data_IF_305119541362
#
_entry.id   IF_305119541362
#
_cell.length_a   1.000
_cell.length_b   1.000
_cell.length_c   1.000
_cell.angle_alpha   90.00
_cell.angle_beta   90.00
_cell.angle_gamma   90.00
#
_symmetry.space_group_name_H-M   'P 1'
#
loop_
_entity.id
_entity.type
_entity.pdbx_description
1 polymer ?
#
# COMPACT_ATOMS: atom_id res chain seq x y z
N UNK A 1 3.75 -50.96 49.08
CA UNK A 1 2.99 -50.54 48.07
C UNK A 1 3.00 -51.30 47.03
N UNK A 2 1.36 -51.16 47.09
CA UNK A 2 0.64 -51.78 45.96
C UNK A 2 0.31 -50.95 44.46
N UNK A 3 0.47 -51.23 43.93
CA UNK A 3 0.25 -50.62 42.31
C UNK A 3 -1.69 -51.14 42.53
N UNK A 4 -2.54 -50.52 42.35
CA UNK A 4 -3.87 -50.18 41.73
C UNK A 4 -3.97 -50.69 40.56
N UNK A 5 -4.03 -51.70 40.37
CA UNK A 5 -4.67 -51.69 38.67
C UNK A 5 -5.49 -51.02 38.27
N UNK A 6 -5.43 -50.06 37.51
CA UNK A 6 -6.88 -49.37 37.02
C UNK A 6 -7.69 -50.23 36.57
N UNK A 7 -8.90 -50.23 36.73
CA UNK A 7 -10.11 -51.37 36.21
C UNK A 7 -10.41 -51.02 34.84
N UNK A 8 -10.73 -52.17 33.84
CA UNK A 8 -11.25 -52.25 32.46
C UNK A 8 -12.07 -50.92 32.08
N UNK A 9 -13.08 -50.29 33.53
CA UNK A 9 -14.11 -49.52 33.39
C UNK A 9 -13.51 -48.18 33.26
N UNK A 10 -12.50 -48.09 33.90
CA UNK A 10 -11.56 -46.93 33.84
C UNK A 10 -10.76 -46.46 32.59
N UNK A 11 -10.32 -47.18 31.68
CA UNK A 11 -9.74 -47.32 30.77
C UNK A 11 -10.72 -47.15 29.23
N UNK A 12 -11.80 -47.81 29.71
CA UNK A 12 -12.94 -47.58 28.94
C UNK A 12 -13.67 -46.09 28.95
N UNK A 13 -13.52 -45.46 29.36
CA UNK A 13 -14.31 -44.36 30.20
C UNK A 13 -13.37 -43.20 29.13
N UNK A 14 -11.62 -43.79 30.11
CA UNK A 14 -10.92 -42.37 29.21
C UNK A 14 -10.72 -42.72 27.80
N UNK A 15 -10.98 -43.95 27.18
CA UNK A 15 -11.03 -44.13 25.48
C UNK A 15 -12.49 -43.23 25.18
N UNK A 16 -13.57 -43.43 26.17
CA UNK A 16 -14.70 -42.83 25.49
C UNK A 16 -14.42 -41.08 25.61
N UNK A 17 -14.09 -40.62 26.23
CA UNK A 17 -13.68 -39.60 26.65
C UNK A 17 -12.67 -38.94 25.53
N UNK A 18 -11.31 -39.40 24.94
CA UNK A 18 -11.06 -38.98 24.03
C UNK A 18 -11.44 -38.94 22.66
N UNK A 19 -12.56 -39.92 22.29
CA UNK A 19 -12.76 -40.34 20.79
C UNK A 19 -14.40 -39.02 21.16
N UNK A 20 -14.42 -39.19 22.37
CA UNK A 20 -16.08 -37.80 22.65
C UNK A 20 -15.04 -36.43 22.20
N UNK A 21 -13.66 -36.05 22.99
CA UNK A 21 -13.42 -35.17 22.61
C UNK A 21 -12.83 -34.94 20.95
N UNK A 22 -12.45 -35.99 20.63
CA UNK A 22 -11.97 -35.78 19.62
C UNK A 22 -12.84 -36.21 17.90
N UNK A 23 -13.81 -36.47 18.04
CA UNK A 23 -15.02 -36.18 17.63
C UNK A 23 -15.47 -34.35 17.65
N UNK A 24 -15.66 -33.93 19.23
CA UNK A 24 -16.10 -32.46 18.71
C UNK A 24 -15.07 -31.86 18.47
N UNK A 25 -13.02 -32.17 18.49
CA UNK A 25 -12.42 -31.64 17.16
C UNK A 25 -13.00 -31.57 15.94
N UNK A 26 -12.96 -32.79 16.03
CA UNK A 26 -13.33 -32.79 14.42
C UNK A 26 -14.88 -31.79 14.05
N UNK A 27 -15.70 -32.29 14.71
CA UNK A 27 -17.16 -31.06 14.79
C UNK A 27 -16.95 -29.57 14.45
N UNK A 28 -15.82 -29.19 15.48
CA UNK A 28 -15.25 -27.84 15.34
C UNK A 28 -14.69 -27.11 13.90
N UNK A 29 -13.86 -28.35 14.09
CA UNK A 29 -13.38 -28.44 12.00
C UNK A 29 -14.10 -28.23 11.05
N UNK A 30 -15.20 -28.77 10.86
CA UNK A 30 -16.07 -28.86 10.20
C UNK A 30 -17.38 -27.84 10.08
N UNK A 31 -17.13 -27.08 11.47
CA UNK A 31 -17.86 -25.53 11.16
C UNK A 31 -17.00 -24.75 10.17
N UNK A 32 -17.83 -24.66 9.09
CA UNK A 32 -17.43 -23.48 8.35
C UNK A 32 -16.89 -22.33 9.30
N UNK A 33 -15.88 -22.18 9.16
CA UNK A 33 -14.94 -21.00 10.03
C UNK A 33 -15.51 -19.53 8.93
N UNK A 34 -15.49 -18.41 9.56
CA UNK A 34 -16.38 -17.16 9.12
C UNK A 34 -14.99 -16.70 7.52
N UNK A 35 -13.64 -17.18 7.68
CA UNK A 35 -12.84 -17.16 7.07
C UNK A 35 -12.96 -17.82 5.39
N UNK A 36 -14.01 -19.16 5.91
CA UNK A 36 -14.09 -19.97 4.21
C UNK A 36 -15.46 -19.53 3.97
N UNK A 37 -16.37 -18.64 4.27
CA UNK A 37 -17.59 -17.97 4.31
C UNK A 37 -16.93 -16.72 2.98
N UNK A 38 -16.03 -16.31 3.54
CA UNK A 38 -15.42 -15.06 3.03
C UNK A 38 -14.23 -15.09 2.16
N UNK A 39 -13.67 -16.73 1.95
CA UNK A 39 -12.91 -16.65 1.03
C UNK A 39 -13.33 -16.97 -0.25
N UNK A 40 -12.51 -16.64 -1.40
CA UNK A 40 -12.70 -16.78 -2.54
C UNK A 40 -12.70 -17.88 -3.21
N UNK A 41 -12.94 -18.53 -4.24
CA UNK A 41 -13.52 -19.60 -4.61
C UNK A 41 -12.56 -20.22 -5.57
N UNK A 42 -11.67 -19.62 -6.18
CA UNK A 42 -10.27 -19.92 -6.50
C UNK A 42 -9.38 -18.32 -6.40
N UNK A 43 -8.26 -18.69 -6.51
CA UNK A 43 -7.19 -17.56 -6.81
C UNK A 43 -5.95 -18.39 -7.18
N UNK A 44 -5.33 -17.75 -8.33
CA UNK A 44 -4.82 -18.36 -9.47
C UNK A 44 -3.93 -16.82 -9.76
N UNK A 45 -2.25 -17.08 -9.44
CA UNK A 45 -1.64 -15.81 -9.93
C UNK A 45 -0.58 -15.96 -11.46
N UNK A 46 -0.86 -15.16 -12.22
CA UNK A 46 0.29 -14.75 -13.30
C UNK A 46 1.53 -13.69 -13.11
N UNK A 47 2.43 -13.90 -13.69
CA UNK A 47 3.56 -13.10 -13.63
C UNK A 47 2.67 -11.29 -13.85
N UNK A 48 1.97 -11.00 -14.96
CA UNK A 48 0.78 -9.97 -15.15
C UNK A 48 -0.30 -9.20 -14.44
N UNK A 49 -0.89 -10.09 -14.10
CA UNK A 49 -2.92 -10.44 -13.35
C UNK A 49 -2.43 -11.44 -12.31
N UNK A 50 -3.56 -11.38 -11.58
CA UNK A 50 -4.17 -12.69 -11.22
C UNK A 50 -5.79 -12.80 -11.37
N UNK A 51 -6.06 -13.92 -10.82
CA UNK A 51 -7.70 -14.43 -10.93
C UNK A 51 -7.75 -14.82 -9.90
N UNK A 52 -9.50 -14.06 -9.47
CA UNK A 52 -9.99 -14.07 -8.09
C UNK A 52 -11.15 -14.34 -8.70
N UNK A 53 -11.65 -15.60 -8.40
CA UNK A 53 -12.82 -16.58 -9.03
C UNK A 53 -12.89 -16.24 -10.46
N UNK A 54 -14.67 -15.31 -11.32
CA UNK A 54 -14.66 -15.04 -12.54
C UNK A 54 -13.94 -13.69 -12.83
N UNK A 55 -13.26 -13.01 -11.75
CA UNK A 55 -13.29 -11.71 -11.79
C UNK A 55 -11.44 -11.74 -12.63
N UNK A 56 -10.95 -11.41 -13.16
CA UNK A 56 -9.23 -10.59 -13.20
C UNK A 56 -9.11 -9.30 -12.98
N UNK A 57 -7.66 -9.67 -11.99
CA UNK A 57 -7.31 -8.27 -11.02
C UNK A 57 -5.98 -8.15 -11.24
N UNK A 58 -5.71 -7.09 -11.44
CA UNK A 58 -3.95 -6.46 -11.40
C UNK A 58 -3.52 -4.83 -10.67
N UNK A 59 -2.46 -5.46 -9.78
CA UNK A 59 -1.81 -4.74 -9.00
C UNK A 59 -1.21 -4.25 -9.69
N UNK A 60 -1.33 -2.56 -9.63
CA UNK A 60 -0.33 -1.50 -10.02
C UNK A 60 0.46 -0.65 -9.09
N UNK A 61 1.48 0.11 -9.23
CA UNK A 61 2.25 0.79 -7.91
C UNK A 61 2.51 2.21 -8.43
N UNK A 62 2.79 3.37 -7.65
CA UNK A 62 3.63 4.49 -8.23
C UNK A 62 5.05 4.52 -7.63
N UNK A 63 5.58 4.51 -8.10
CA UNK A 63 6.96 5.08 -7.82
C UNK A 63 7.61 6.29 -8.47
N UNK A 64 7.16 7.02 -9.43
CA UNK A 64 7.36 8.53 -10.13
C UNK A 64 6.34 9.67 -9.33
N UNK A 65 7.15 10.69 -8.56
CA UNK A 65 6.04 11.53 -8.04
C UNK A 65 6.60 12.76 -8.72
N UNK A 66 5.88 14.06 -9.17
CA UNK A 66 6.17 14.99 -9.43
C UNK A 66 6.86 15.86 -8.63
N UNK A 67 7.88 17.13 -8.77
CA UNK A 67 8.52 17.98 -7.30
C UNK A 67 7.80 18.61 -6.71
N UNK A 68 6.21 18.64 -6.98
CA UNK A 68 5.42 19.30 -6.37
C UNK A 68 4.02 18.58 -6.63
N UNK A 69 3.11 18.38 -5.61
CA UNK A 69 1.95 17.21 -5.21
C UNK A 69 1.07 18.70 -5.06
N UNK A 70 -0.30 18.87 -5.53
CA UNK A 70 -1.24 19.89 -5.23
C UNK A 70 -1.89 19.18 -4.33
N UNK A 71 -2.71 19.39 -3.54
CA UNK A 71 -4.45 19.34 -2.81
C UNK A 71 -5.63 18.24 -3.92
N UNK A 72 -5.98 17.12 -3.15
CA UNK A 72 -6.76 16.39 -4.12
C UNK A 72 -5.84 15.76 -5.26
N UNK A 73 -4.85 15.82 -5.78
CA UNK A 73 -3.98 15.31 -6.89
C UNK A 73 -4.87 13.82 -6.41
N UNK A 74 -5.16 12.86 -6.15
CA UNK A 74 -5.59 11.74 -5.24
C UNK A 74 -7.30 11.55 -6.44
N UNK A 75 -7.85 12.91 -5.94
CA UNK A 75 -9.25 12.71 -6.85
C UNK A 75 -10.05 12.26 -7.76
N UNK A 76 -9.35 12.40 -8.84
CA UNK A 76 -9.59 11.89 -10.29
C UNK A 76 -9.48 10.29 -9.81
N UNK A 77 -8.62 9.95 -9.40
CA UNK A 77 -8.18 8.16 -9.41
C UNK A 77 -9.40 7.61 -8.12
N UNK A 78 -9.51 7.97 -7.29
CA UNK A 78 -10.67 8.00 -6.36
C UNK A 78 -11.90 8.12 -6.69
N UNK A 79 -12.48 9.11 -7.30
CA UNK A 79 -13.54 9.20 -8.21
C UNK A 79 -13.90 8.80 -9.39
N UNK A 80 -12.50 7.65 -9.56
CA UNK A 80 -13.02 7.12 -11.20
C UNK A 80 -14.14 5.98 -10.87
N UNK A 81 -14.93 5.84 -12.47
CA UNK A 81 -15.94 5.06 -12.34
C UNK A 81 -15.27 3.70 -12.48
N UNK A 82 -14.51 2.96 -11.93
CA UNK A 82 -13.72 1.61 -11.76
C UNK A 82 -14.31 1.03 -11.01
N UNK A 83 -13.76 -0.62 -11.04
CA UNK A 83 -13.63 -0.93 -9.67
C UNK A 83 -12.36 -1.26 -9.48
N UNK A 84 -11.69 -0.46 -8.23
CA UNK A 84 -10.38 -0.44 -7.90
C UNK A 84 -10.48 -0.25 -6.12
N UNK A 85 -8.92 -0.52 -5.81
CA UNK A 85 -8.62 -0.73 -4.15
C UNK A 85 -7.66 0.38 -4.34
N UNK A 86 -7.84 1.05 -3.39
CA UNK A 86 -6.30 2.22 -2.92
C UNK A 86 -5.60 2.15 -1.46
N UNK A 87 -4.94 1.64 -2.09
CA UNK A 87 -3.71 1.37 -1.00
C UNK A 87 -3.07 2.61 -0.20
N UNK A 88 -2.67 3.13 0.77
CA UNK A 88 -1.67 4.09 1.20
C UNK A 88 -1.19 3.83 2.14
N UNK A 89 0.04 3.67 2.04
CA UNK A 89 0.77 3.29 3.22
C UNK A 89 1.81 4.63 3.88
N UNK A 90 1.95 4.76 5.13
CA UNK A 90 2.48 6.33 5.57
C UNK A 90 3.29 5.88 6.73
N UNK A 91 4.65 5.59 6.32
CA UNK A 91 5.51 5.75 7.79
C UNK A 91 6.43 6.80 7.87
N UNK A 92 6.34 7.31 9.17
CA UNK A 92 7.37 7.87 10.10
C UNK A 92 8.79 7.82 9.63
N UNK A 93 10.21 8.54 9.44
CA UNK A 93 11.40 8.10 9.61
C UNK A 93 11.78 9.49 10.84
N UNK A 94 12.56 8.72 11.32
CA UNK A 94 13.45 9.60 12.61
C UNK A 94 14.09 10.81 11.78
N UNK A 95 13.73 11.69 12.55
CA UNK A 95 14.25 12.98 11.78
C UNK A 95 15.70 13.21 11.83
N UNK A 96 16.42 12.59 13.09
CA UNK A 96 17.75 12.68 13.10
C UNK A 96 18.48 11.72 11.66
N UNK A 97 18.25 10.73 11.60
CA UNK A 97 18.47 9.75 10.45
C UNK A 97 18.59 9.95 8.94
N UNK A 98 17.34 11.18 8.85
CA UNK A 98 17.22 12.25 7.85
C UNK A 98 18.32 13.20 7.38
N UNK A 99 18.04 14.20 8.48
CA UNK A 99 19.41 14.82 8.83
C UNK A 99 20.59 14.83 8.79
N UNK A 100 21.07 13.39 8.92
CA UNK A 100 22.19 12.61 8.62
C UNK A 100 22.69 12.50 7.64
N UNK A 101 21.36 11.79 6.88
CA UNK A 101 21.60 11.68 4.92
C UNK A 101 21.76 13.12 4.12
N UNK A 102 21.04 13.91 4.74
CA UNK A 102 20.90 15.15 4.36
C UNK A 102 21.91 15.87 4.06
N UNK A 103 22.28 16.07 5.21
CA UNK A 103 24.11 16.73 5.27
C UNK A 103 24.94 15.93 4.79
N UNK A 104 25.31 14.56 4.62
CA UNK A 104 26.19 13.91 3.78
C UNK A 104 26.04 14.39 2.27
N UNK A 105 24.07 14.85 1.50
CA UNK A 105 24.03 14.63 0.53
C UNK A 105 24.24 16.36 0.09
N UNK A 106 23.96 16.63 1.10
CA UNK A 106 24.60 18.73 0.28
C UNK A 106 25.86 18.78 0.24
N UNK A 107 26.85 18.22 1.31
CA UNK A 107 28.53 18.29 1.56
C UNK A 107 28.56 17.77 -0.55
N UNK A 108 28.00 16.64 -0.42
CA UNK A 108 27.84 15.92 -1.98
C UNK A 108 28.19 17.02 -2.92
N UNK A 109 26.72 17.56 -3.15
CA UNK A 109 26.07 18.74 -4.09
C UNK A 109 26.96 19.53 -3.57
N UNK A 110 27.38 20.36 -2.50
CA UNK A 110 28.33 21.09 -2.78
C UNK A 110 29.81 20.77 -3.47
N UNK A 111 30.37 19.91 -2.68
CA UNK A 111 31.75 19.42 -3.66
C UNK A 111 31.86 19.13 -5.28
N UNK A 112 30.29 18.49 -5.96
CA UNK A 112 30.42 18.72 -6.90
C UNK A 112 30.08 19.85 -8.02
N UNK A 113 29.54 20.68 -6.86
CA UNK A 113 29.66 22.41 -7.84
C UNK A 113 30.64 22.82 -7.70
N UNK A 114 31.64 22.54 -6.47
CA UNK A 114 33.10 22.99 -6.55
C UNK A 114 34.06 22.98 -7.61
N UNK A 115 33.92 21.36 -7.84
CA UNK A 115 34.84 20.81 -8.70
C UNK A 115 34.82 21.21 -9.79
N UNK A 116 33.12 21.25 -10.71
CA UNK A 116 32.59 22.03 -11.78
C UNK A 116 33.13 23.29 -12.31
N UNK A 117 33.13 23.90 -11.33
CA UNK A 117 33.24 25.50 -11.03
C UNK A 117 35.30 25.53 -11.12
N UNK A 118 36.13 24.84 -10.59
CA UNK A 118 37.13 24.83 -10.51
C UNK A 118 37.35 24.68 -11.91
N UNK A 119 36.65 23.52 -13.09
CA UNK A 119 36.92 22.83 -13.82
C UNK A 119 36.33 23.62 -15.47
N UNK A 120 35.77 24.57 -14.60
CA UNK A 120 34.94 26.12 -15.93
C UNK A 120 34.22 25.78 -16.74
N UNK A 121 33.29 24.31 -15.89
CA UNK A 121 32.19 24.14 -16.60
C UNK A 121 31.24 25.12 -16.78
N UNK A 122 29.83 25.29 -17.51
CA UNK A 122 29.10 26.09 -17.82
C UNK A 122 28.20 25.80 -16.09
N UNK A 123 27.36 26.27 -15.66
CA UNK A 123 26.55 26.38 -14.62
C UNK A 123 26.01 24.81 -14.63
N UNK A 124 25.64 24.36 -13.49
CA UNK A 124 24.29 23.22 -13.95
C UNK A 124 22.97 23.84 -13.20
N UNK A 125 22.04 24.17 -13.57
CA UNK A 125 20.53 25.09 -13.02
C UNK A 125 20.48 23.54 -12.07
N UNK A 126 20.84 22.05 -12.45
CA UNK A 126 19.88 21.13 -12.10
C UNK A 126 20.70 20.63 -10.36
N UNK A 127 21.90 20.69 -10.64
CA UNK A 127 22.06 20.55 -9.32
C UNK A 127 22.41 21.69 -8.46
N UNK A 128 22.38 22.82 -8.59
CA UNK A 128 22.02 24.34 -7.79
C UNK A 128 20.86 23.92 -7.31
N UNK A 129 19.81 23.51 -7.77
CA UNK A 129 18.53 23.53 -7.37
C UNK A 129 18.19 22.42 -6.86
N UNK A 130 18.64 21.39 -7.07
CA UNK A 130 19.27 20.15 -5.65
C UNK A 130 19.51 20.46 -4.43
N UNK A 131 20.58 21.98 -4.46
CA UNK A 131 21.44 22.04 -3.23
C UNK A 131 20.23 22.88 -2.79
N UNK A 132 19.76 23.52 -3.51
CA UNK A 132 18.66 24.58 -2.67
C UNK A 132 18.15 23.95 -1.78
N UNK A 133 17.09 22.90 -2.85
CA UNK A 133 15.71 22.18 -2.38
C UNK A 133 16.29 21.29 -0.67
N UNK A 134 17.60 20.77 -0.77
CA UNK A 134 18.06 19.97 0.38
C UNK A 134 18.90 20.72 1.36
N UNK A 135 18.83 22.07 0.86
CA UNK A 135 19.33 23.53 2.08
C UNK A 135 17.63 23.62 3.14
N UNK A 136 16.71 24.19 1.88
CA UNK A 136 15.54 24.56 2.63
C UNK A 136 14.79 23.32 3.19
N UNK A 137 15.36 22.12 2.65
CA UNK A 137 14.50 21.17 3.39
C UNK A 137 15.21 20.55 4.63
N UNK A 138 16.47 20.99 5.05
CA UNK A 138 17.27 20.69 6.21
C UNK A 138 16.84 21.62 7.03
N UNK A 139 16.52 22.84 6.65
CA UNK A 139 16.21 23.55 7.91
C UNK A 139 14.70 24.15 8.30
N UNK A 140 13.58 23.40 7.21
CA UNK A 140 12.90 22.58 7.30
C UNK A 140 12.59 22.00 8.68
N UNK A 141 13.43 20.44 8.44
CA UNK A 141 13.02 19.82 9.30
C UNK A 141 13.88 19.93 10.85
N UNK A 142 14.97 20.61 10.68
CA UNK A 142 15.75 21.37 11.61
C UNK A 142 15.02 22.30 12.40
N UNK A 143 13.84 23.20 12.30
CA UNK A 143 13.21 24.04 12.99
C UNK A 143 11.80 23.08 13.07
N UNK A 144 11.38 21.54 12.98
CA UNK A 144 10.42 21.16 13.17
C UNK A 144 8.90 21.01 12.39
N UNK A 145 9.16 22.10 11.46
CA UNK A 145 8.26 22.28 10.81
C UNK A 145 8.01 21.18 9.70
N UNK A 146 8.80 20.36 9.23
CA UNK A 146 8.49 19.26 8.63
C UNK A 146 8.52 17.94 9.35
N UNK A 147 8.36 17.12 8.63
CA UNK A 147 8.62 15.45 9.18
C UNK A 147 8.89 14.69 8.10
N UNK A 148 9.78 13.66 7.29
CA UNK A 148 9.81 13.07 7.24
C UNK A 148 8.99 11.69 7.02
N UNK A 149 8.91 10.95 5.67
CA UNK A 149 7.73 9.92 5.58
C UNK A 149 7.93 8.94 4.07
N UNK A 150 8.31 7.64 4.72
CA UNK A 150 7.79 6.82 3.50
C UNK A 150 6.50 6.50 3.04
N UNK A 151 5.96 6.90 1.67
CA UNK A 151 4.79 6.55 1.02
C UNK A 151 4.69 5.46 -0.16
N UNK A 152 3.74 4.89 0.16
CA UNK A 152 3.90 3.75 -0.57
C UNK A 152 1.75 3.58 -0.93
N UNK A 153 2.32 3.56 -2.33
CA UNK A 153 0.92 3.95 -2.93
C UNK A 153 0.31 3.21 -4.28
N UNK A 154 -0.21 2.19 -3.61
CA UNK A 154 -0.69 0.63 -4.95
C UNK A 154 -2.22 1.07 -4.93
N UNK A 155 -2.29 0.33 -6.44
CA UNK A 155 -3.90 0.21 -6.88
C UNK A 155 -4.14 -1.17 -7.21
N UNK A 156 -5.37 -1.92 -7.19
CA UNK A 156 -5.60 -2.95 -7.40
C UNK A 156 -6.77 -2.64 -8.49
N UNK A 157 -6.53 -3.34 -9.64
CA UNK A 157 -7.56 -2.84 -10.50
C UNK A 157 -8.80 -4.30 -10.64
N UNK A 158 -10.16 -4.50 -10.67
CA UNK A 158 -10.41 -5.36 -11.48
C UNK A 158 -11.08 -4.99 -12.21
N UNK A 159 -11.93 -6.56 -13.46
CA UNK A 159 -12.29 -6.58 -14.42
C UNK A 159 -12.61 -8.17 -14.88
N UNK A 160 -14.01 -8.06 -15.59
CA UNK A 160 -14.26 -9.19 -16.43
C UNK A 160 -13.69 -10.23 -17.07
N UNK A 161 -12.70 -9.19 -18.17
CA UNK A 161 -11.85 -9.44 -18.91
C UNK A 161 -10.69 -9.26 -18.66
N UNK A 162 -9.45 -9.46 -19.14
CA UNK A 162 -8.77 -9.07 -19.78
C UNK A 162 -8.28 -8.08 -20.95
N UNK A 163 -8.75 -8.14 -21.63
CA UNK A 163 -8.96 -6.95 -22.51
C UNK A 163 -9.96 -5.44 -21.51
N UNK A 164 -10.75 -5.67 -20.96
CA UNK A 164 -10.94 -4.82 -19.97
C UNK A 164 -9.91 -4.25 -18.95
N UNK A 165 -9.40 -4.94 -18.72
CA UNK A 165 -8.30 -5.28 -17.36
C UNK A 165 -7.53 -4.27 -18.48
N UNK A 166 -6.70 -4.49 -19.35
CA UNK A 166 -5.54 -3.50 -19.65
C UNK A 166 -6.36 -2.10 -20.23
N UNK A 167 -7.96 -2.22 -20.27
CA UNK A 167 -8.06 -0.75 -21.11
C UNK A 167 -8.30 0.17 -19.90
N UNK A 168 -8.75 -0.47 -18.85
CA UNK A 168 -8.88 0.45 -17.39
C UNK A 168 -7.63 0.60 -16.86
N UNK A 169 -6.78 -0.43 -16.57
CA UNK A 169 -5.25 0.16 -16.55
C UNK A 169 -4.61 0.77 -17.04
N UNK A 170 -4.39 1.51 -18.70
CA UNK A 170 -4.48 2.38 -19.30
C UNK A 170 -4.91 3.35 -19.00
N UNK A 171 -6.47 3.66 -19.25
CA UNK A 171 -6.89 4.80 -18.42
C UNK A 171 -6.57 5.39 -17.10
N UNK A 172 -6.45 4.70 -16.05
CA UNK A 172 -5.50 4.71 -14.91
C UNK A 172 -4.03 4.99 -15.02
N UNK A 173 -3.34 4.32 -15.50
CA UNK A 173 -1.77 5.12 -16.38
C UNK A 173 -1.88 6.36 -16.85
N UNK A 174 -2.89 6.67 -18.03
CA UNK A 174 -3.04 8.06 -18.58
C UNK A 174 -3.52 9.04 -17.39
N UNK A 175 -4.52 8.87 -16.46
CA UNK A 175 -4.59 9.69 -15.15
C UNK A 175 -3.85 10.08 -14.48
N UNK A 176 -2.97 9.51 -14.19
CA UNK A 176 -1.72 9.36 -13.17
C UNK A 176 -0.43 10.04 -14.07
N UNK A 177 -0.44 9.68 -15.68
CA UNK A 177 0.54 10.33 -16.35
C UNK A 177 0.30 12.09 -16.43
N UNK A 178 -0.95 12.40 -16.54
CA UNK A 178 -1.43 13.88 -16.64
C UNK A 178 -1.05 14.97 -15.29
N UNK A 179 -0.94 13.88 -14.43
CA UNK A 179 -0.28 14.62 -12.68
C UNK A 179 1.28 14.40 -12.79
N UNK A 180 1.89 13.86 -13.98
CA UNK A 180 3.34 13.66 -13.90
C UNK A 180 3.56 12.42 -12.44
N UNK A 181 2.35 11.52 -12.38
CA UNK A 181 2.63 10.49 -11.48
C UNK A 181 3.26 8.88 -12.38
N UNK A 182 4.26 8.32 -12.44
CA UNK A 182 4.58 7.46 -12.87
C UNK A 182 4.23 6.18 -11.91
N UNK A 183 3.32 5.15 -12.69
CA UNK A 183 2.68 3.65 -12.49
C UNK A 183 3.52 2.91 -13.34
N UNK A 184 3.71 1.51 -12.23
CA UNK A 184 4.27 0.25 -12.97
C UNK A 184 3.52 -0.63 -12.08
N UNK A 185 3.34 -2.05 -13.21
CA UNK A 185 2.88 -3.49 -12.56
C UNK A 185 3.80 -4.22 -11.94
N UNK A 186 2.90 -4.75 -11.13
CA UNK A 186 3.42 -5.72 -9.69
C UNK A 186 4.10 -6.73 -10.42
N UNK A 187 4.65 -6.74 -11.73
CA UNK A 187 5.33 -8.18 -12.57
C UNK A 187 5.87 -8.85 -11.69
N UNK A 188 5.14 -10.41 -12.10
CA UNK A 188 5.54 -11.43 -10.61
C UNK A 188 5.75 -11.11 -9.28
N UNK A 189 4.59 -10.33 -8.57
CA UNK A 189 4.11 -9.90 -7.96
C UNK A 189 2.68 -9.56 -7.22
N UNK A 190 2.10 -10.32 -7.94
CA UNK A 190 0.90 -9.83 -8.03
C UNK A 190 0.21 -10.60 -6.50
N UNK A 191 0.71 -10.79 -6.15
CA UNK A 191 0.25 -11.87 -4.63
C UNK A 191 0.72 -10.71 -3.82
N UNK A 192 1.75 -10.12 -3.45
CA UNK A 192 2.06 -9.47 -2.91
C UNK A 192 1.79 -8.00 -3.36
N UNK A 193 1.38 -7.75 -4.23
CA UNK A 193 0.39 -6.58 -4.39
C UNK A 193 -1.25 -6.63 -4.20
N UNK A 194 -1.40 -7.89 -4.42
CA UNK A 194 -3.05 -7.87 -3.62
C UNK A 194 -2.87 -7.83 -2.25
N UNK A 195 -1.66 -8.31 -2.08
CA UNK A 195 -1.85 -8.59 -0.01
C UNK A 195 -2.16 -6.80 0.78
N UNK A 196 -0.93 -5.93 -0.25
CA UNK A 196 -0.83 -4.85 -0.03
C UNK A 196 -2.08 -3.79 -0.11
N UNK A 197 -2.88 -3.95 -1.44
CA UNK A 197 -4.12 -3.45 -1.19
C UNK A 197 -5.19 -4.25 -0.42
N UNK A 198 -5.80 -5.36 0.04
CA UNK A 198 -6.72 -5.36 0.68
C UNK A 198 -6.58 -5.01 2.20
N UNK A 199 -7.54 -5.04 3.31
CA UNK A 199 -7.74 -4.40 4.11
C UNK A 199 -7.00 -5.09 5.52
N UNK A 200 -5.68 -5.69 5.20
CA UNK A 200 -5.17 -6.64 6.15
C UNK A 200 -3.84 -5.83 6.39
N UNK A 201 -3.58 -4.48 6.48
CA UNK A 201 -2.37 -3.63 6.96
C UNK A 201 -1.26 -4.04 6.52
N UNK A 202 -1.15 -5.01 5.57
CA UNK A 202 0.03 -5.56 4.91
C UNK A 202 1.14 -4.72 3.90
N UNK A 203 1.64 -4.26 3.83
CA UNK A 203 2.55 -3.86 2.59
C UNK A 203 3.68 -4.43 2.15
N UNK A 204 3.60 -6.00 1.57
CA UNK A 204 4.68 -6.42 0.83
C UNK A 204 5.15 -6.51 0.15
N UNK A 205 4.98 -5.00 -1.06
CA UNK A 205 5.71 -4.75 -1.83
C UNK A 205 6.91 -4.25 -1.32
N UNK A 206 6.88 -3.21 -0.53
CA UNK A 206 7.95 -2.41 0.34
C UNK A 206 8.27 -1.12 -0.45
N UNK A 207 7.59 -1.23 -1.73
CA UNK A 207 7.91 -0.12 -2.69
C UNK A 207 7.33 1.56 -2.44
N UNK A 208 8.37 2.45 -1.92
CA UNK A 208 7.92 3.52 -1.16
C UNK A 208 8.63 4.61 -1.38
N UNK A 209 8.12 5.68 -1.69
CA UNK A 209 9.17 7.16 -2.05
C UNK A 209 9.27 8.07 -0.66
N UNK A 210 10.02 8.87 -0.50
CA UNK A 210 10.29 9.32 0.74
C UNK A 210 9.69 10.93 0.68
N UNK A 211 8.98 11.46 1.03
CA UNK A 211 8.36 12.54 1.51
C UNK A 211 8.30 13.27 2.29
N UNK A 212 8.28 14.48 1.89
CA UNK A 212 7.93 15.44 3.44
C UNK A 212 6.18 15.53 3.70
N UNK A 213 5.86 16.63 4.67
CA UNK A 213 4.70 16.52 5.71
C UNK A 213 3.85 17.17 4.54
N UNK A 214 4.76 18.53 3.60
CA UNK A 214 3.65 19.30 2.91
C UNK A 214 3.55 17.85 1.67
N UNK A 215 4.24 17.27 1.01
CA UNK A 215 3.77 16.08 -0.01
C UNK A 215 2.70 15.31 0.60
N UNK A 216 3.14 14.69 1.32
CA UNK A 216 1.98 13.49 2.27
C UNK A 216 0.28 14.01 2.15
N UNK A 217 0.34 15.84 3.47
CA UNK A 217 -0.58 15.99 3.17
C UNK A 217 -1.70 16.49 2.21
N UNK A 218 -0.87 16.60 0.94
CA UNK A 218 -2.07 16.83 -0.01
C UNK A 218 -2.57 15.29 -0.70
N UNK A 219 -2.20 14.19 -0.40
CA UNK A 219 -2.93 13.15 -0.52
C UNK A 219 -3.79 12.69 0.21
N UNK A 220 -4.06 13.03 0.73
CA UNK A 220 -5.21 13.21 1.75
C UNK A 220 -7.13 13.29 0.92
N UNK A 221 -7.54 12.32 0.85
CA UNK A 221 -8.75 12.48 0.18
C UNK A 221 -9.49 13.54 0.36
N UNK A 222 -9.93 14.72 0.56
CA UNK A 222 -10.83 15.74 0.85
C UNK A 222 -11.75 15.72 0.07
N UNK A 223 -11.93 14.96 -1.17
CA UNK A 223 -13.49 14.98 -1.62
C UNK A 223 -13.65 13.73 -1.08
N UNK A 224 -14.69 13.62 -0.45
CA UNK A 224 -15.97 12.49 -0.47
C UNK A 224 -16.66 12.37 -1.53
N UNK A 225 -16.77 11.32 -2.02
CA UNK A 225 -17.70 10.76 -2.93
C UNK A 225 -19.13 10.21 -2.35
N UNK A 226 -19.86 11.22 -1.95
CA UNK A 226 -21.25 11.35 -1.64
C UNK A 226 -22.07 9.72 -2.63
N UNK A 227 -21.84 8.93 -2.27
CA UNK A 227 -22.53 7.64 -2.50
C UNK A 227 -23.73 7.78 -2.07
N UNK A 228 -24.82 8.22 -2.94
CA UNK A 228 -26.47 8.37 -2.73
C UNK A 228 -26.89 6.92 -3.71
N UNK A 229 -27.73 6.52 -2.82
CA UNK A 229 -28.49 5.31 -2.94
C UNK A 229 -29.61 5.60 -3.20
N UNK A 230 -30.71 5.76 -4.20
CA UNK A 230 -32.27 5.73 -3.96
C UNK A 230 -32.90 4.98 -2.84
N UNK A 231 -32.58 3.77 -2.61
CA UNK A 231 -32.76 2.61 -1.67
C UNK A 231 -32.23 2.88 -0.03
N UNK A 232 -31.33 3.47 -0.38
CA UNK A 232 -30.22 3.55 1.11
C UNK A 232 -30.96 3.97 2.02
N UNK A 233 -30.84 3.93 3.54
CA UNK A 233 -30.87 4.02 4.82
C UNK A 233 -30.04 5.59 4.78
N UNK A 234 -30.64 6.09 5.17
CA UNK A 234 -30.04 8.03 5.72
C UNK A 234 -29.37 7.36 7.19
N UNK A 235 -27.64 7.44 6.54
CA UNK A 235 -26.75 7.12 7.77
C UNK A 235 -26.50 8.29 8.16
N UNK A 236 -26.39 9.57 7.56
CA UNK A 236 -25.95 10.75 8.08
C UNK A 236 -26.02 11.79 7.05
N UNK A 237 -25.87 13.35 6.93
CA UNK A 237 -25.64 14.41 6.47
C UNK A 237 -24.43 14.91 5.90
N UNK A 238 -23.52 14.67 5.02
CA UNK A 238 -22.21 14.89 5.06
C UNK A 238 -22.35 17.08 4.67
N UNK A 239 -21.88 17.11 5.58
CA UNK A 239 -21.94 19.13 5.59
C UNK A 239 -20.79 19.59 5.03
N UNK A 240 -20.04 19.02 4.66
CA UNK A 240 -18.85 19.60 3.97
C UNK A 240 -18.76 19.83 2.54
#
# INVERSE_FOLDING_TARGET
>A
MGKKKKDAVDIAAQQRAQEQAEVEQAFLTGINTLRDLIAPSSLEFHSSYFRLGTKYGQTIYVYGYPRQLYTGWASPILNADEVLDVSMFIYPVETEIVMKNLRRKVTQLEADLSINNEKGKTRDPALEAALNDAEELRDQLQLGAEKFFRFGLYLTIYADSLDELNFVRSKIETMLGQQMLFSKVASSQQEQGLKATIPQLSDQLQIRRNMNTGAISTSFPFTSADLTQENGVLYGVNMH
#
